data_IF_378212690885
#
_entry.id   IF_378212690885
#
_cell.length_a   1.000
_cell.length_b   1.000
_cell.length_c   1.000
_cell.angle_alpha   90.00
_cell.angle_beta   90.00
_cell.angle_gamma   90.00
#
_symmetry.space_group_name_H-M   'P 1'
#
loop_
_entity.id
_entity.type
_entity.pdbx_description
1 polymer ?
#
# COMPACT_ATOMS: atom_id res chain seq x y z
N UNK A 1 18.40 0.40 0.74
CA UNK A 1 16.60 0.46 0.38
C UNK A 1 15.80 0.85 1.38
N UNK A 2 16.21 0.39 2.63
CA UNK A 2 15.09 0.89 3.51
C UNK A 2 14.40 1.98 3.68
N UNK A 3 15.52 3.11 3.41
CA UNK A 3 14.74 4.60 3.12
C UNK A 3 14.06 4.58 2.05
N UNK A 4 13.61 3.97 0.65
CA UNK A 4 13.30 4.02 -0.06
C UNK A 4 11.64 3.08 0.27
N UNK A 5 11.73 2.15 1.26
CA UNK A 5 10.47 1.82 1.15
C UNK A 5 9.38 2.00 2.39
N UNK A 6 10.71 2.98 3.67
CA UNK A 6 10.32 4.15 4.28
C UNK A 6 9.27 5.40 3.44
N UNK A 7 9.75 5.76 2.65
CA UNK A 7 9.16 7.27 1.90
C UNK A 7 7.87 6.54 1.08
N UNK A 8 8.11 5.32 0.55
CA UNK A 8 6.94 4.90 -0.04
C UNK A 8 5.74 4.30 0.44
N UNK A 9 6.23 4.04 2.16
CA UNK A 9 4.87 3.62 2.74
C UNK A 9 4.11 4.50 3.47
N UNK A 10 5.02 5.54 3.66
CA UNK A 10 4.85 7.40 4.49
C UNK A 10 4.28 7.63 3.16
N UNK A 11 4.48 7.93 1.66
CA UNK A 11 3.47 8.54 0.93
C UNK A 11 2.20 7.89 0.98
N UNK A 12 1.79 6.30 0.67
CA UNK A 12 0.71 5.88 0.83
C UNK A 12 -0.26 6.09 1.93
N UNK A 13 0.27 6.23 3.08
CA UNK A 13 -0.17 6.56 4.05
C UNK A 13 -0.95 8.04 4.32
N UNK A 14 -0.59 9.14 3.56
CA UNK A 14 -0.63 10.07 2.92
C UNK A 14 -1.43 10.58 1.86
N UNK A 15 -1.74 9.64 1.20
CA UNK A 15 -2.54 9.31 0.06
C UNK A 15 -3.72 8.86 0.58
N UNK A 16 -3.59 8.06 1.41
CA UNK A 16 -5.24 7.52 2.22
C UNK A 16 -5.59 8.42 3.39
N UNK A 17 -4.94 9.73 3.47
CA UNK A 17 -5.25 10.35 4.24
C UNK A 17 -5.97 11.67 4.03
N UNK A 18 -5.22 11.84 2.40
CA UNK A 18 -6.06 12.63 1.82
C UNK A 18 -7.37 12.44 1.12
N UNK A 19 -7.35 11.01 0.55
CA UNK A 19 -8.59 10.21 0.56
C UNK A 19 -9.57 10.69 1.31
N UNK A 20 -9.50 9.92 2.97
CA UNK A 20 -10.58 9.86 3.53
C UNK A 20 -10.83 11.50 4.43
N UNK A 21 -10.42 11.99 4.48
CA UNK A 21 -10.75 13.67 5.33
C UNK A 21 -10.38 14.90 4.35
N UNK A 22 -9.68 14.76 3.06
CA UNK A 22 -10.08 15.89 2.27
C UNK A 22 -10.92 15.36 0.94
N UNK A 23 -10.81 14.35 0.43
CA UNK A 23 -12.12 13.87 -0.39
C UNK A 23 -13.23 13.23 -0.60
N UNK A 24 -13.56 12.55 0.84
CA UNK A 24 -14.51 12.02 1.52
C UNK A 24 -15.58 12.70 1.92
N UNK A 25 -16.83 12.96 1.45
CA UNK A 25 -18.18 13.15 2.05
C UNK A 25 -18.21 12.57 3.02
N UNK A 26 -18.04 11.04 3.32
CA UNK A 26 -19.30 10.18 4.06
C UNK A 26 -19.07 10.49 5.53
N UNK A 27 -19.30 9.79 6.49
CA UNK A 27 -19.67 9.65 7.75
C UNK A 27 -18.12 9.38 8.37
N UNK A 28 -17.95 10.32 9.36
CA UNK A 28 -15.87 10.34 9.88
C UNK A 28 -15.92 9.13 10.43
N UNK A 29 -17.03 8.19 10.57
CA UNK A 29 -16.67 6.92 11.60
C UNK A 29 -15.82 6.21 10.40
N UNK A 30 -16.35 5.92 9.28
CA UNK A 30 -16.25 5.15 7.94
C UNK A 30 -15.00 5.99 7.12
N UNK A 31 -14.93 6.93 7.39
CA UNK A 31 -13.38 7.49 6.83
C UNK A 31 -12.40 7.02 7.59
N UNK A 32 -12.69 7.27 8.98
CA UNK A 32 -11.29 6.35 9.94
C UNK A 32 -11.34 4.65 9.69
N UNK A 33 -12.59 4.27 9.68
CA UNK A 33 -12.26 2.70 9.57
C UNK A 33 -11.62 2.58 8.11
N UNK A 34 -11.64 3.13 7.25
CA UNK A 34 -11.28 2.94 5.76
C UNK A 34 -9.81 3.75 5.38
N UNK A 35 -9.38 4.59 6.38
CA UNK A 35 -7.65 5.01 6.51
C UNK A 35 -7.18 3.91 6.92
N UNK A 36 -7.35 3.37 8.62
CA UNK A 36 -6.68 2.46 9.34
C UNK A 36 -6.78 0.68 8.38
N UNK A 37 -8.02 0.67 7.51
CA UNK A 37 -7.90 -0.89 7.06
C UNK A 37 -6.93 -0.51 5.63
N UNK A 38 -6.72 0.63 4.97
CA UNK A 38 -5.88 1.05 3.86
C UNK A 38 -4.39 1.65 4.11
N UNK A 39 -4.31 1.75 5.47
CA UNK A 39 -3.03 2.07 5.83
C UNK A 39 -2.10 0.67 6.09
N UNK A 40 -3.20 -1.07 6.23
CA UNK A 40 -2.19 -1.72 6.90
C UNK A 40 -1.04 -2.41 5.91
N UNK A 41 -1.50 -1.92 4.56
CA UNK A 41 -0.21 -2.60 3.77
C UNK A 41 1.16 -1.68 4.24
N UNK A 42 1.41 -0.81 4.30
CA UNK A 42 2.34 0.47 4.86
C UNK A 42 2.51 0.51 5.92
N UNK A 43 1.49 -0.16 7.02
CA UNK A 43 2.09 -0.23 8.15
C UNK A 43 3.15 -1.02 8.88
N UNK A 44 2.38 -2.45 8.12
CA UNK A 44 3.15 -3.82 7.71
C UNK A 44 4.63 -3.57 7.05
N UNK A 45 4.64 -2.85 6.44
CA UNK A 45 5.82 -2.62 5.42
C UNK A 45 6.76 -2.15 6.72
N UNK A 46 6.34 -0.61 7.03
CA UNK A 46 7.24 -0.12 8.14
C UNK A 46 7.93 -0.92 9.46
N UNK A 47 6.98 -2.18 9.78
CA UNK A 47 7.16 -3.19 10.62
C UNK A 47 8.03 -4.20 10.25
N UNK A 48 7.78 -4.82 8.94
CA UNK A 48 9.24 -5.27 8.55
C UNK A 48 10.43 -5.05 8.21
N UNK A 49 10.47 -3.41 7.56
CA UNK A 49 11.57 -2.61 7.67
C UNK A 49 12.44 -2.08 8.80
N UNK A 50 11.71 -2.39 10.28
CA UNK A 50 12.37 -2.45 11.28
C UNK A 50 13.85 -3.80 11.68
N UNK A 51 13.37 -4.57 11.04
CA UNK A 51 14.69 -5.54 10.95
C UNK A 51 15.10 -5.58 9.66
N UNK A 52 16.84 -5.40 10.26
CA UNK A 52 17.85 -5.27 9.00
C UNK A 52 18.08 -6.05 8.18
N UNK A 53 17.33 -7.38 8.53
CA UNK A 53 17.77 -8.34 7.42
C UNK A 53 16.72 -8.68 6.51
N UNK A 54 15.46 -7.85 7.00
CA UNK A 54 14.32 -8.36 5.90
C UNK A 54 14.16 -6.60 5.37
N UNK A 55 15.47 -5.77 4.91
CA UNK A 55 14.96 -4.38 4.18
C UNK A 55 14.55 -4.79 2.87
N UNK A 56 15.15 -5.63 2.44
CA UNK A 56 14.77 -6.19 0.55
C UNK A 56 13.12 -6.63 0.76
N UNK A 57 12.41 -7.16 1.93
CA UNK A 57 11.40 -7.63 1.81
C UNK A 57 10.60 -6.29 2.20
N UNK A 58 10.39 -5.61 3.49
CA UNK A 58 10.34 -4.47 3.70
C UNK A 58 10.10 -3.45 2.59
N UNK A 59 11.28 -3.18 1.56
CA UNK A 59 11.25 -2.43 0.50
C UNK A 59 10.15 -2.58 -0.57
N UNK A 60 10.00 -3.87 -1.24
CA UNK A 60 9.21 -4.37 -2.03
C UNK A 60 7.49 -4.63 -1.48
N UNK A 61 7.41 -4.82 -0.03
CA UNK A 61 6.19 -5.21 0.14
C UNK A 61 5.21 -3.81 -0.27
N UNK A 62 5.00 -2.70 0.07
CA UNK A 62 4.88 -1.76 -0.63
C UNK A 62 4.59 -1.44 -2.03
N UNK A 63 5.39 -1.63 -2.42
CA UNK A 63 5.26 -1.32 -3.87
C UNK A 63 4.99 -1.65 -5.01
N UNK A 64 3.85 -2.05 -4.84
CA UNK A 64 2.39 -2.50 -5.77
C UNK A 64 1.58 -1.88 -4.94
N UNK A 65 0.80 -1.86 -4.14
CA UNK A 65 0.34 -0.99 -3.02
C UNK A 65 0.01 0.11 -3.39
N UNK A 66 0.98 0.93 -3.64
CA UNK A 66 0.88 2.60 -3.53
C UNK A 66 0.70 2.80 -5.03
N UNK A 67 1.08 1.71 -6.33
CA UNK A 67 0.59 1.50 -7.40
C UNK A 67 -0.59 1.48 -7.93
N UNK A 68 -1.16 0.57 -7.07
CA UNK A 68 -2.93 0.35 -7.43
C UNK A 68 -3.66 0.96 -6.51
N UNK A 69 -3.29 1.69 -5.34
CA UNK A 69 -3.48 2.99 -4.83
C UNK A 69 -3.39 4.15 -5.53
N UNK A 70 -2.45 4.83 -5.97
CA UNK A 70 -2.41 5.95 -6.92
C UNK A 70 -3.54 5.88 -8.51
N UNK A 71 -3.67 4.61 -9.08
CA UNK A 71 -4.50 4.29 -9.82
C UNK A 71 -6.07 4.09 -9.21
N UNK A 72 -6.42 3.87 -8.18
CA UNK A 72 -7.18 4.03 -7.36
C UNK A 72 -8.14 5.51 -7.69
N UNK A 73 -6.80 6.19 -6.80
CA UNK A 73 -7.41 7.45 -6.11
C UNK A 73 -7.37 8.46 -7.57
N UNK A 74 -6.76 7.96 -8.73
CA UNK A 74 -6.92 8.60 -10.48
C UNK A 74 -7.91 8.21 -10.44
N UNK A 75 -8.66 7.02 -10.82
CA UNK A 75 -9.99 6.84 -11.57
C UNK A 75 -10.71 7.06 -10.54
N UNK A 76 -11.27 7.60 -9.79
CA UNK A 76 -12.40 8.14 -8.48
C UNK A 76 -12.16 9.51 -8.59
N UNK A 77 -11.14 10.42 -8.39
CA UNK A 77 -10.90 11.46 -7.91
C UNK A 77 -10.66 12.43 -9.16
N UNK A 78 -10.22 11.75 -10.30
CA UNK A 78 -9.09 12.83 -11.39
C UNK A 78 -10.58 12.37 -12.84
N UNK A 79 -10.23 11.36 -13.24
CA UNK A 79 -10.60 11.04 -14.16
C UNK A 79 -11.67 9.38 -13.73
N UNK A 80 -12.78 10.07 -13.67
CA UNK A 80 -13.86 8.63 -12.81
C UNK A 80 -14.78 8.18 -14.11
N UNK A 81 -14.27 7.06 -14.17
CA UNK A 81 -15.17 6.11 -15.20
C UNK A 81 -16.14 5.39 -15.29
N UNK A 82 -16.77 5.43 -14.40
CA UNK A 82 -18.07 4.89 -13.97
C UNK A 82 -18.75 5.74 -12.44
N UNK A 83 -19.93 5.52 -12.13
CA UNK A 83 -21.08 5.30 -11.26
C UNK A 83 -20.46 4.70 -10.14
N UNK A 84 -19.93 3.86 -10.46
CA UNK A 84 -19.14 2.60 -9.56
C UNK A 84 -17.22 2.65 -8.97
N UNK A 85 -17.19 3.43 -10.11
CA UNK A 85 -15.81 4.09 -9.82
C UNK A 85 -15.57 4.15 -7.61
N UNK A 86 -16.32 4.61 -6.67
CA UNK A 86 -16.02 4.22 -5.52
C UNK A 86 -15.70 3.31 -5.14
N UNK A 87 -16.50 2.32 -5.51
CA UNK A 87 -16.44 1.10 -4.71
C UNK A 87 -14.88 0.54 -4.68
N UNK A 88 -13.85 1.18 -5.74
CA UNK A 88 -11.95 0.92 -5.81
C UNK A 88 -11.50 1.10 -4.47
N UNK A 89 -12.50 2.49 -3.94
CA UNK A 89 -11.88 2.57 -2.76
C UNK A 89 -11.99 1.60 -1.44
N UNK A 90 -12.55 0.77 -1.50
CA UNK A 90 -12.71 -0.63 -0.49
C UNK A 90 -12.05 -1.93 -1.17
N UNK A 91 -12.31 -1.72 -2.44
CA UNK A 91 -11.80 -2.94 -2.65
C UNK A 91 -10.20 -3.20 -3.21
N UNK A 92 -9.88 -2.06 -3.26
CA UNK A 92 -8.50 -1.94 -4.14
C UNK A 92 -7.53 -2.52 -2.56
N UNK A 93 -8.09 -1.25 -1.51
CA UNK A 93 -6.91 -1.32 -0.22
C UNK A 93 -7.42 -3.38 0.13
N UNK A 94 -8.54 -3.93 -0.31
CA UNK A 94 -8.56 -5.43 0.46
C UNK A 94 -7.54 -6.10 -0.48
N UNK A 95 -7.93 -5.79 -1.64
CA UNK A 95 -6.59 -6.36 -2.87
C UNK A 95 -5.44 -6.74 -2.49
N UNK A 96 -5.20 -5.32 -2.23
CA UNK A 96 -3.49 -4.85 -1.29
C UNK A 96 -3.07 -5.84 -0.50
N UNK A 97 -4.17 -6.03 0.30
CA UNK A 97 -3.80 -7.22 1.33
C UNK A 97 -4.00 -8.57 1.27
N UNK A 98 -4.42 -8.65 0.27
CA UNK A 98 -4.00 -10.28 -0.02
C UNK A 98 -3.34 -10.64 -1.59
N UNK A 99 -3.45 -9.87 -1.93
CA UNK A 99 -2.53 -10.05 -3.48
C UNK A 99 -1.45 -9.38 -3.68
N UNK A 100 -1.63 -8.06 -3.35
CA UNK A 100 -0.20 -7.02 -4.37
C UNK A 100 0.85 -6.85 -2.91
N UNK A 101 0.46 -7.00 -1.85
CA UNK A 101 1.33 -6.66 -0.95
C UNK A 101 2.30 -8.22 -0.75
N UNK A 102 1.51 -9.51 -0.17
CA UNK A 102 2.25 -10.58 -0.63
C UNK A 102 2.85 -11.05 -2.12
N UNK A 103 3.01 -10.52 -2.85
CA UNK A 103 3.47 -10.56 -4.45
C UNK A 103 4.43 -9.61 -3.93
N UNK A 104 4.85 -8.77 -3.59
CA UNK A 104 6.19 -7.70 -2.80
C UNK A 104 6.70 -8.13 -2.14
N UNK A 105 6.49 -9.10 -0.81
CA UNK A 105 6.95 -9.76 0.27
C UNK A 105 7.65 -10.84 -0.98
N UNK A 106 6.95 -11.93 -1.05
CA UNK A 106 7.29 -13.29 -1.73
C UNK A 106 9.05 -12.50 -2.91
N UNK A 107 8.36 -11.75 -3.52
CA UNK A 107 9.60 -11.11 -4.63
C UNK A 107 10.79 -10.73 -3.84
N UNK A 108 10.71 -9.95 -2.75
CA UNK A 108 11.53 -10.08 -2.05
C UNK A 108 12.61 -10.99 -1.59
N UNK A 109 11.38 -11.72 -0.77
CA UNK A 109 12.32 -13.20 -0.27
C UNK A 109 13.28 -13.86 -1.68
N UNK A 110 12.61 -13.98 -3.01
CA UNK A 110 13.08 -14.73 -3.90
C UNK A 110 14.36 -14.02 -3.80
N UNK A 111 14.33 -12.87 -4.41
CA UNK A 111 15.87 -12.25 -4.44
C UNK A 111 17.32 -12.32 -3.33
N UNK A 112 16.39 -12.13 -2.08
CA UNK A 112 17.25 -12.50 -0.99
C UNK A 112 17.88 -13.71 -1.02
N UNK A 113 17.25 -14.79 -1.16
CA UNK A 113 17.64 -15.97 -1.48
C UNK A 113 18.15 -16.47 -2.44
N UNK A 114 18.27 -16.00 -3.13
CA UNK A 114 19.22 -16.07 -4.67
C UNK A 114 20.81 -15.41 -3.92
N UNK A 115 20.33 -14.04 -3.93
CA UNK A 115 21.81 -13.26 -3.02
C UNK A 115 22.88 -14.14 -2.04
N UNK A 116 21.67 -14.74 -1.24
CA UNK A 116 22.47 -15.76 -0.07
C UNK A 116 22.72 -17.01 -0.38
N UNK A 117 22.38 -17.09 -1.51
CA UNK A 117 23.07 -18.77 -2.70
C UNK A 117 24.15 -18.55 -3.42
N UNK A 118 24.55 -17.23 -3.55
CA UNK A 118 25.24 -16.84 -4.50
C UNK A 118 26.99 -16.21 -3.50
N UNK A 119 26.60 -16.30 -2.52
CA UNK A 119 28.06 -16.65 -1.55
C UNK A 119 28.76 -17.37 -0.58
#
# INVERSE_FOLDING_TARGET
MKKIGITISIIGILLHMNTCFIQSDTTFGFNILLLVFSSIPYVSSLIILKNKKSELIGSLAPALPIITDSVAYYSVFIAPSSSTAPLALIFIPLWNLIIFMPLGIITGLIIQNLKRNKL
#
